data_IF_998812502662
#
_entry.id   IF_998812502662
#
_cell.length_a   1.000
_cell.length_b   1.000
_cell.length_c   1.000
_cell.angle_alpha   90.00
_cell.angle_beta   90.00
_cell.angle_gamma   90.00
#
_symmetry.space_group_name_H-M   'P 1'
#
loop_
_entity.id
_entity.type
_entity.pdbx_description
1 polymer ?
#
# COMPACT_ATOMS: atom_id res chain seq x y z
N UNK A 1 25.77 -2.28 10.75
CA UNK A 1 25.40 -2.33 9.54
C UNK A 1 24.01 -3.13 9.32
N UNK A 2 23.07 -2.35 8.85
CA UNK A 2 21.88 -3.16 8.99
C UNK A 2 21.49 -3.82 7.63
N UNK A 3 20.46 -5.32 8.31
CA UNK A 3 20.48 -6.06 6.77
C UNK A 3 19.27 -5.26 5.93
N UNK A 4 19.26 -5.91 4.66
CA UNK A 4 18.03 -5.15 4.12
C UNK A 4 16.85 -5.50 3.90
N UNK A 5 16.77 -6.86 4.61
CA UNK A 5 15.08 -6.83 5.68
C UNK A 5 14.79 -5.84 6.79
N UNK A 6 16.05 -5.22 7.84
CA UNK A 6 15.56 -4.23 8.76
C UNK A 6 15.61 -3.29 7.76
N UNK A 7 16.31 -2.51 6.89
CA UNK A 7 16.04 -0.84 6.45
C UNK A 7 15.12 -1.29 5.92
N UNK A 8 14.60 -2.29 5.07
CA UNK A 8 13.18 -2.26 4.43
C UNK A 8 12.16 -2.51 5.30
N UNK A 9 12.06 -2.75 6.33
CA UNK A 9 11.19 -2.78 7.97
C UNK A 9 10.50 -1.36 8.18
N UNK A 10 12.08 -0.84 8.37
CA UNK A 10 11.92 0.20 9.14
C UNK A 10 11.44 1.61 7.82
N UNK A 11 11.68 1.56 6.69
CA UNK A 11 10.62 2.27 5.66
C UNK A 11 9.16 1.58 5.52
N UNK A 12 9.18 0.61 5.73
CA UNK A 12 7.71 -0.10 5.40
C UNK A 12 6.95 0.30 6.72
N UNK A 13 7.33 0.59 7.88
CA UNK A 13 6.83 0.91 9.36
C UNK A 13 6.55 2.10 8.96
N UNK A 14 7.63 3.40 8.68
CA UNK A 14 7.39 4.55 8.64
C UNK A 14 6.07 5.04 7.30
N UNK A 15 5.98 4.09 6.38
CA UNK A 15 5.31 4.30 5.92
C UNK A 15 3.87 3.97 5.98
N UNK A 16 3.69 2.76 6.74
CA UNK A 16 2.62 2.29 7.63
C UNK A 16 2.12 3.27 8.58
N UNK A 17 2.95 4.23 9.29
CA UNK A 17 2.15 4.89 9.68
C UNK A 17 1.85 6.39 9.40
N UNK A 18 2.33 6.67 8.29
CA UNK A 18 1.93 8.10 7.50
C UNK A 18 0.81 7.85 6.76
N UNK A 19 0.63 6.23 6.41
CA UNK A 19 -0.98 6.16 5.32
C UNK A 19 -2.18 6.05 6.94
N UNK A 20 -1.43 5.34 8.38
CA UNK A 20 -2.32 5.05 9.14
C UNK A 20 -2.79 6.42 9.63
N UNK A 21 -1.72 7.48 9.58
CA UNK A 21 -2.19 8.89 10.18
C UNK A 21 -3.36 9.43 9.08
N UNK A 22 -2.90 9.26 7.92
CA UNK A 22 -3.59 9.87 6.62
C UNK A 22 -5.04 9.36 6.78
N UNK A 23 -4.88 7.91 6.40
CA UNK A 23 -6.64 7.13 6.95
C UNK A 23 -6.99 8.06 7.86
N UNK A 24 -6.77 7.90 9.17
CA UNK A 24 -7.37 8.19 9.92
C UNK A 24 -8.09 9.46 10.34
N UNK A 25 -7.60 10.63 9.50
CA UNK A 25 -7.57 12.36 9.43
C UNK A 25 -8.45 12.22 8.01
N UNK A 26 -8.35 11.67 7.36
CA UNK A 26 -9.48 11.26 5.81
C UNK A 26 -10.76 10.87 5.80
N UNK A 27 -10.92 9.48 6.51
CA UNK A 27 -12.27 8.68 6.71
C UNK A 27 -12.57 8.62 8.34
N UNK A 28 -13.70 9.33 8.50
CA UNK A 28 -14.25 8.50 9.70
C UNK A 28 -14.17 7.17 10.32
N UNK A 29 -13.75 6.83 11.50
CA UNK A 29 -14.09 5.51 11.83
C UNK A 29 -13.14 4.46 11.67
N UNK A 30 -11.70 4.88 11.23
CA UNK A 30 -10.58 4.13 11.11
C UNK A 30 -10.34 3.57 12.48
N UNK A 31 -10.34 4.99 13.03
CA UNK A 31 -9.75 4.98 14.55
C UNK A 31 -11.02 4.10 16.13
N UNK A 32 -11.90 3.70 15.13
CA UNK A 32 -12.89 3.15 16.07
C UNK A 32 -12.25 1.70 16.59
N UNK A 33 -12.57 1.60 17.58
CA UNK A 33 -11.95 0.03 18.07
C UNK A 33 -12.61 -1.17 18.04
N UNK A 34 -11.38 -1.82 16.82
CA UNK A 34 -12.08 -3.73 16.78
C UNK A 34 -12.80 -4.05 15.74
N UNK A 35 -13.81 -2.58 15.05
CA UNK A 35 -14.18 -2.70 13.77
C UNK A 35 -13.90 -2.29 12.63
N UNK A 36 -13.89 -3.20 11.76
CA UNK A 36 -12.78 -2.51 10.33
C UNK A 36 -13.82 -1.46 10.06
N UNK A 37 -13.22 -0.42 9.01
CA UNK A 37 -13.88 0.46 8.12
C UNK A 37 -15.15 0.13 7.53
N UNK A 38 -16.28 0.63 7.19
CA UNK A 38 -17.27 -0.14 6.73
C UNK A 38 -16.93 -0.21 5.59
N UNK A 39 -16.24 0.46 4.56
CA UNK A 39 -15.96 0.80 3.18
C UNK A 39 -14.82 -0.26 3.14
N UNK A 40 -14.64 -0.89 1.72
CA UNK A 40 -13.70 -1.38 1.21
C UNK A 40 -12.20 -0.69 0.99
N UNK A 41 -11.18 -0.97 1.53
CA UNK A 41 -9.78 -0.29 1.05
C UNK A 41 -9.22 -0.75 0.45
N UNK A 42 -8.38 0.15 -1.20
CA UNK A 42 -7.88 -0.67 -2.19
C UNK A 42 -6.71 0.22 -2.14
N UNK A 43 -5.29 -0.41 -2.28
CA UNK A 43 -4.30 0.09 -2.34
C UNK A 43 -4.26 0.25 -4.21
N UNK A 44 -3.75 1.35 -4.86
CA UNK A 44 -3.76 1.11 -6.20
C UNK A 44 -2.08 1.27 -5.97
N UNK A 45 -1.45 0.89 -7.44
CA UNK A 45 0.14 1.08 -7.17
C UNK A 45 1.03 0.07 -6.09
N UNK A 46 2.60 0.91 -5.98
CA UNK A 46 3.41 0.05 -5.53
C UNK A 46 3.96 0.91 -4.51
N UNK A 47 4.76 1.09 -3.85
CA UNK A 47 6.11 1.78 -3.13
C UNK A 47 7.57 0.65 -2.98
N UNK A 48 8.65 0.93 -3.73
CA UNK A 48 9.63 0.18 -3.36
C UNK A 48 10.47 0.78 -1.97
N UNK A 49 11.50 -0.18 -1.57
CA UNK A 49 12.09 0.54 -0.60
C UNK A 49 13.17 1.07 -0.93
N UNK A 50 14.13 1.74 -0.60
CA UNK A 50 15.11 2.83 -0.99
C UNK A 50 16.27 1.96 0.00
N UNK A 51 16.75 0.78 -1.34
CA UNK A 51 18.00 0.03 -0.37
C UNK A 51 19.48 0.89 -1.04
N UNK A 52 20.25 0.72 -0.16
CA UNK A 52 21.15 1.49 -0.34
C UNK A 52 22.13 0.31 -1.09
N UNK A 53 23.35 0.91 -1.63
CA UNK A 53 24.71 -0.47 -2.48
C UNK A 53 24.49 -1.20 -2.15
N UNK A 54 24.69 -1.69 -1.00
CA UNK A 54 25.26 -3.07 0.00
C UNK A 54 24.04 -3.91 0.51
N UNK A 55 22.68 -3.29 0.03
CA UNK A 55 21.10 -4.12 0.49
C UNK A 55 20.93 -4.30 -0.88
N UNK A 56 20.88 -5.07 -1.60
CA UNK A 56 20.44 -5.50 -3.12
C UNK A 56 18.74 -6.34 -2.86
N UNK A 57 18.31 -5.84 -3.85
CA UNK A 57 16.76 -7.11 -4.02
C UNK A 57 17.27 -8.24 -4.76
N UNK A 58 16.79 -9.15 -4.30
CA UNK A 58 16.75 -10.56 -4.61
C UNK A 58 15.69 -11.41 -4.53
N UNK A 59 15.61 -12.53 -4.90
CA UNK A 59 13.72 -12.99 -5.43
C UNK A 59 13.20 -13.10 -4.06
N UNK A 60 13.83 -13.60 -3.11
CA UNK A 60 13.01 -13.79 -1.92
C UNK A 60 13.28 -12.62 -0.46
N UNK A 61 14.15 -12.00 -0.86
CA UNK A 61 14.36 -10.86 0.08
C UNK A 61 14.23 -9.16 -0.49
N UNK A 62 14.21 -8.44 0.29
CA UNK A 62 14.25 -6.83 -0.30
C UNK A 62 13.02 -6.35 -0.74
N UNK A 63 12.22 -6.83 -0.48
CA UNK A 63 10.46 -6.63 -0.99
C UNK A 63 9.50 -5.95 -0.16
N UNK A 64 9.40 -5.28 -0.47
CA UNK A 64 8.41 -4.27 1.02
C UNK A 64 6.96 -5.13 0.60
N UNK A 65 6.37 -4.79 2.07
CA UNK A 65 4.88 -5.19 1.72
C UNK A 65 3.83 -4.10 1.17
N UNK A 66 4.38 -3.16 0.42
CA UNK A 66 3.54 -2.83 -0.38
C UNK A 66 4.01 -2.31 -1.86
N UNK A 67 4.83 -3.88 -2.55
CA UNK A 67 4.96 -3.86 -3.47
C UNK A 67 4.65 -5.68 -4.01
N UNK A 68 5.12 -6.49 -3.03
CA UNK A 68 5.44 -7.87 -3.24
C UNK A 68 4.54 -8.57 -4.65
N UNK A 69 2.95 -8.21 -4.06
CA UNK A 69 2.29 -9.05 -4.87
C UNK A 69 1.43 -8.00 -6.23
N UNK A 70 2.29 -6.75 -5.90
CA UNK A 70 1.85 -6.04 -7.76
C UNK A 70 2.23 -6.51 -8.34
N UNK A 71 1.14 -6.17 -9.45
CA UNK A 71 1.45 -6.56 -10.72
C UNK A 71 1.38 -5.56 -11.61
N UNK A 72 1.35 -5.30 -12.66
CA UNK A 72 0.61 -3.93 -13.95
C UNK A 72 -0.78 -4.43 -14.31
N UNK A 73 -1.29 -5.57 -14.30
CA UNK A 73 -2.69 -6.37 -14.55
C UNK A 73 -2.82 -6.22 -13.29
N UNK A 74 -2.93 -6.56 -12.39
CA UNK A 74 -3.18 -6.40 -10.85
C UNK A 74 -2.76 -5.36 -9.85
N UNK A 75 -3.08 -4.59 -10.14
CA UNK A 75 -2.32 -2.96 -9.48
C UNK A 75 -3.04 -3.10 -8.05
N UNK A 76 -4.02 -3.83 -7.57
CA UNK A 76 -4.14 -3.51 -6.39
C UNK A 76 -3.52 -4.71 -5.28
N UNK A 77 -3.05 -5.63 -6.30
CA UNK A 77 -2.03 -7.01 -5.54
C UNK A 77 -2.02 -6.99 -4.42
N UNK A 78 -0.85 -5.70 -3.78
CA UNK A 78 -0.09 -5.23 -3.01
C UNK A 78 -1.64 -5.05 -1.74
N UNK A 79 -2.74 -4.98 -1.78
CA UNK A 79 -3.78 -4.58 -0.59
C UNK A 79 -3.73 -5.54 0.52
N UNK A 80 -3.92 -6.24 0.15
CA UNK A 80 -3.61 -7.45 1.48
C UNK A 80 -2.80 -7.60 2.08
N UNK A 81 -1.55 -7.21 1.66
CA UNK A 81 -0.30 -7.28 2.79
C UNK A 81 -0.04 -5.92 3.41
N UNK A 82 -0.71 -4.90 2.40
CA UNK A 82 -0.54 -3.69 2.97
C UNK A 82 -1.08 -3.33 4.15
N UNK A 83 -2.95 -4.02 3.86
CA UNK A 83 -3.70 -4.55 5.12
C UNK A 83 -3.36 -5.14 6.30
N UNK A 84 -2.57 -6.08 6.25
CA UNK A 84 -1.71 -6.97 7.71
C UNK A 84 -0.71 -6.20 7.77
N UNK A 85 0.18 -5.29 7.39
CA UNK A 85 1.24 -4.39 8.36
C UNK A 85 0.22 -3.65 9.04
N UNK A 86 -0.72 -2.78 8.29
CA UNK A 86 -1.24 -1.53 9.42
C UNK A 86 -1.95 -1.91 10.49
N UNK A 87 -2.44 -3.17 9.95
CA UNK A 87 -3.25 -4.14 11.52
C UNK A 87 -1.90 -4.64 12.20
N UNK A 88 -1.05 -5.18 11.72
CA UNK A 88 0.07 -5.82 13.10
C UNK A 88 0.89 -4.60 13.63
N UNK A 89 1.15 -3.33 12.71
CA UNK A 89 2.23 -2.40 13.32
C UNK A 89 1.38 -1.22 14.05
N UNK A 90 0.18 -0.86 13.50
CA UNK A 90 -0.56 -0.05 13.91
C UNK A 90 -2.13 -0.17 14.83
N UNK A 91 -2.26 -1.45 14.33
CA UNK A 91 -4.05 -2.00 14.90
C UNK A 91 -4.52 -1.38 14.14
N UNK A 92 -4.59 -1.08 13.12
CA UNK A 92 -5.92 -0.39 11.75
C UNK A 92 -6.29 -1.94 11.16
N UNK A 93 -7.81 -2.10 11.29
CA UNK A 93 -8.63 -3.16 10.87
C UNK A 93 -8.88 -2.43 9.20
N UNK A 94 -8.38 -2.84 8.08
CA UNK A 94 -9.21 -2.27 6.99
C UNK A 94 -9.92 -3.38 6.31
N UNK A 95 -11.03 -3.40 5.36
CA UNK A 95 -11.84 -4.83 5.13
C UNK A 95 -11.32 -4.67 3.70
N UNK A 96 -10.30 -5.17 3.16
CA UNK A 96 -9.47 -5.71 2.22
C UNK A 96 -9.87 -6.39 1.19
N UNK A 97 -11.36 -7.45 1.51
CA UNK A 97 -12.11 -7.86 0.69
C UNK A 97 -12.61 -7.77 -0.41
N UNK A 98 -11.99 -6.63 -1.57
CA UNK A 98 -12.12 -6.25 -2.56
C UNK A 98 -12.78 -6.98 -3.39
N UNK A 99 -13.66 -6.37 -4.85
CA UNK A 99 -13.48 -7.54 -6.45
C UNK A 99 -12.94 -7.37 -6.91
N UNK A 100 -12.91 -7.87 -8.12
CA UNK A 100 -12.52 -7.81 -9.47
C UNK A 100 -13.24 -6.39 -9.78
N UNK A 101 -14.04 -6.37 -9.98
CA UNK A 101 -14.36 -5.15 -10.33
C UNK A 101 -14.57 -3.83 -9.61
N UNK A 102 -14.31 -3.90 -8.48
CA UNK A 102 -13.73 -2.98 -7.71
C UNK A 102 -12.60 -2.47 -7.41
N UNK A 103 -11.61 -3.44 -8.03
CA UNK A 103 -9.97 -3.29 -8.52
C UNK A 103 -10.36 -2.68 -9.70
N UNK A 104 -11.01 -2.83 -10.71
CA UNK A 104 -10.45 -2.08 -12.06
C UNK A 104 -11.48 -0.43 -11.98
N UNK A 105 -12.54 -0.51 -11.00
CA UNK A 105 -13.32 1.00 -10.54
C UNK A 105 -11.92 1.85 -9.94
N UNK A 106 -11.28 1.23 -9.08
CA UNK A 106 -10.44 1.91 -8.13
C UNK A 106 -9.35 1.68 -9.32
N UNK A 107 -8.74 1.02 -10.01
CA UNK A 107 -7.63 1.41 -11.22
C UNK A 107 -7.89 2.74 -12.05
N UNK A 108 -8.84 3.01 -12.17
CA UNK A 108 -9.33 3.53 -13.55
C UNK A 108 -9.99 5.34 -12.50
N UNK A 109 -10.59 5.17 -10.98
CA UNK A 109 -10.05 6.60 -10.26
C UNK A 109 -8.82 7.03 -10.26
N UNK A 110 -7.84 6.10 -9.75
CA UNK A 110 -6.96 6.29 -9.78
C UNK A 110 -5.70 7.49 -11.15
N UNK A 111 -6.28 7.45 -12.34
CA UNK A 111 -5.92 7.56 -13.08
C UNK A 111 -5.76 9.49 -12.65
N UNK A 112 -6.53 9.84 -12.09
CA UNK A 112 -7.20 11.63 -12.18
C UNK A 112 -6.60 11.65 -10.46
N UNK A 113 -5.93 10.67 -9.76
CA UNK A 113 -5.51 10.61 -8.15
C UNK A 113 -4.16 11.28 -7.99
N UNK A 114 -3.78 12.02 -7.36
CA UNK A 114 -1.97 11.89 -6.92
C UNK A 114 -1.63 10.74 -6.43
N UNK A 115 -0.53 11.00 -6.34
CA UNK A 115 0.02 10.19 -5.63
C UNK A 115 0.72 10.33 -4.31
N UNK A 116 0.25 9.39 -3.48
CA UNK A 116 0.59 9.51 -2.12
C UNK A 116 1.99 9.48 -1.52
N UNK A 117 2.56 10.73 -0.58
CA UNK A 117 1.87 11.60 -0.09
C UNK A 117 0.83 12.99 -0.22
N UNK A 118 0.52 13.18 -1.49
CA UNK A 118 -0.08 14.45 -1.92
C UNK A 118 -1.61 14.58 -1.47
N UNK A 119 -1.82 15.91 -1.55
CA UNK A 119 -3.20 16.20 -1.04
C UNK A 119 -4.19 15.40 -2.50
N UNK A 120 -5.32 14.41 -1.80
CA UNK A 120 -5.90 13.66 -3.33
C UNK A 120 -5.22 12.61 -3.75
N UNK A 121 -4.05 12.00 -2.70
CA UNK A 121 -4.02 10.42 -2.93
C UNK A 121 -4.68 9.43 -2.21
N UNK A 122 -5.59 9.91 -1.17
CA UNK A 122 -7.04 8.76 -0.96
C UNK A 122 -7.68 9.82 -1.39
N UNK A 123 -9.26 9.21 -1.91
CA UNK A 123 -10.46 9.03 -2.45
C UNK A 123 -11.30 8.32 -1.77
N UNK A 124 -11.99 8.54 -1.02
CA UNK A 124 -13.32 8.16 -0.53
C UNK A 124 -14.53 8.06 -1.83
N UNK A 125 -15.17 6.66 -1.86
CA UNK A 125 -16.79 6.48 -3.11
C UNK A 125 -17.20 6.23 -1.58
N UNK A 126 -18.72 6.08 -2.20
CA UNK A 126 -19.76 5.24 -1.23
C UNK A 126 -19.37 4.07 -0.59
N UNK A 127 -18.40 2.79 -1.29
CA UNK A 127 -18.44 1.93 -1.00
C UNK A 127 -16.38 1.35 -0.71
N UNK A 128 -15.79 2.35 -1.50
CA UNK A 128 -14.92 2.18 -1.36
C UNK A 128 -13.83 3.25 -1.31
N UNK A 129 -12.17 2.90 -0.55
CA UNK A 129 -11.64 3.91 -0.54
C UNK A 129 -10.61 3.50 -1.32
N UNK A 130 -9.91 4.71 -2.11
CA UNK A 130 -8.47 4.03 -2.68
C UNK A 130 -7.64 5.02 -2.43
N UNK A 131 -6.68 4.63 -1.92
CA UNK A 131 -5.00 4.82 -2.07
C UNK A 131 -4.22 5.06 -2.95
N UNK A 132 -3.40 5.84 -3.36
CA UNK A 132 -2.87 5.67 -4.63
C UNK A 132 -1.05 5.92 -4.03
N UNK A 133 -0.53 4.73 -4.52
CA UNK A 133 1.03 4.64 -3.79
C UNK A 133 1.93 4.67 -5.38
N UNK A 134 1.62 4.50 -6.27
CA UNK A 134 2.11 4.98 -7.50
C UNK A 134 1.26 5.15 -9.17
N UNK A 135 1.84 5.67 -10.03
CA UNK A 135 1.70 5.00 -11.12
C UNK A 135 1.11 3.55 -11.42
N UNK A 136 0.31 3.07 -12.17
CA UNK A 136 0.23 1.67 -12.97
C UNK A 136 1.23 2.00 -13.73
N UNK A 137 2.79 1.31 -13.63
CA UNK A 137 3.39 0.88 -14.71
C UNK A 137 3.94 -0.70 -14.12
N UNK A 138 4.59 -0.63 -15.31
CA UNK A 138 5.63 -1.94 -14.94
C UNK A 138 6.89 -1.79 -13.43
N UNK A 139 6.84 -2.72 -12.97
CA UNK A 139 7.56 -2.70 -11.74
C UNK A 139 9.23 -2.94 -12.29
N UNK A 140 9.97 -2.42 -11.50
CA UNK A 140 11.59 -2.05 -11.80
C UNK A 140 11.63 -3.67 -11.64
N UNK A 141 12.89 -4.12 -12.88
CA UNK A 141 13.50 -5.55 -12.82
C UNK A 141 14.44 -5.83 -11.15
N UNK A 142 14.28 -7.12 -10.86
CA UNK A 142 14.85 -7.28 -9.86
C UNK A 142 16.41 -7.10 -10.11
N UNK A 143 17.28 -6.62 -9.44
CA UNK A 143 18.86 -7.12 -9.60
C UNK A 143 19.32 -8.96 -9.49
N UNK A 144 18.82 -9.29 -10.83
CA UNK A 144 19.74 -10.22 -10.93
C UNK A 144 21.32 -10.37 -11.08
N UNK A 145 21.57 -10.85 -10.28
CA UNK A 145 23.22 -11.02 -9.75
C UNK A 145 24.09 -10.29 -9.04
#
# INVERSE_FOLDING_TARGET
MHSADQVRYEQDALLADQITDALKREIPGVDAEGDPVDKKVVFIGYRQPQLNSLNRRTEMYGWSFFEWDYTREHPAGATHRIAGILEAHNGVHLDDGYSEEMEYKAAALSEDMTVFPAEGSIVEEKDLVVVKLSEITERPAVDWW
#
